data_IF_528078828790
#
_entry.id   IF_528078828790
#
_cell.length_a   1.000
_cell.length_b   1.000
_cell.length_c   1.000
_cell.angle_alpha   90.00
_cell.angle_beta   90.00
_cell.angle_gamma   90.00
#
_symmetry.space_group_name_H-M   'P 1'
#
loop_
_entity.id
_entity.type
_entity.pdbx_description
1 polymer ?
#
# COMPACT_ATOMS: atom_id res chain seq x y z
N UNK A 1 -2.65 -20.94 3.61
CA UNK A 1 -2.98 -20.02 3.19
C UNK A 1 -2.86 -18.76 2.22
N UNK A 2 -3.25 -18.53 1.55
CA UNK A 2 -2.72 -17.54 0.42
C UNK A 2 -2.87 -16.17 0.37
N UNK A 3 -1.53 -15.58 0.70
CA UNK A 3 -2.07 -13.65 1.05
C UNK A 3 -1.69 -12.96 -0.15
N UNK A 4 -2.66 -12.42 -0.63
CA UNK A 4 -2.64 -11.21 -1.70
C UNK A 4 -2.17 -10.10 -1.43
N UNK A 5 -1.36 -9.11 -1.91
CA UNK A 5 -1.33 -7.54 -1.26
C UNK A 5 -0.94 -7.18 -2.68
N UNK A 6 -1.25 -6.02 -2.78
CA UNK A 6 -1.44 -5.47 -4.28
C UNK A 6 -0.94 -3.65 -3.89
N UNK A 7 -0.06 -3.41 -4.78
CA UNK A 7 0.89 -2.09 -4.36
C UNK A 7 0.61 -1.20 -5.74
N UNK A 8 -0.30 -0.36 -5.77
CA UNK A 8 -0.07 0.86 -7.25
C UNK A 8 1.04 2.01 -6.80
N UNK A 9 1.97 1.47 -7.80
CA UNK A 9 3.07 2.32 -8.26
C UNK A 9 2.18 4.25 -8.21
N UNK A 10 2.22 5.02 -6.81
CA UNK A 10 1.32 6.40 -7.02
C UNK A 10 2.66 6.91 -6.68
N UNK A 11 4.20 6.66 -6.96
CA UNK A 11 5.43 7.93 -6.95
C UNK A 11 5.84 7.49 -5.25
N UNK A 12 7.09 8.38 -4.67
CA UNK A 12 7.49 8.33 -3.43
C UNK A 12 6.86 8.29 -2.13
N UNK A 13 7.16 6.75 -1.43
CA UNK A 13 6.19 6.56 -0.12
C UNK A 13 6.72 7.05 1.43
N UNK A 14 5.63 7.11 1.76
CA UNK A 14 5.77 8.63 3.40
C UNK A 14 5.33 7.68 4.30
N UNK A 15 6.14 8.33 5.52
CA UNK A 15 5.89 7.23 6.96
C UNK A 15 4.61 6.95 6.73
N UNK A 16 3.30 7.27 6.63
CA UNK A 16 1.81 6.72 6.43
C UNK A 16 2.10 5.54 5.75
N UNK A 17 2.36 5.36 4.30
CA UNK A 17 2.20 4.29 3.46
C UNK A 17 3.13 3.07 4.03
N UNK A 18 4.45 2.92 4.57
CA UNK A 18 5.30 2.67 5.71
C UNK A 18 4.36 1.97 6.82
N UNK A 19 3.84 2.70 7.69
CA UNK A 19 3.21 2.48 9.11
C UNK A 19 1.72 1.43 8.71
N UNK A 20 1.06 2.15 7.66
CA UNK A 20 -0.29 1.84 7.22
C UNK A 20 -0.72 0.56 6.24
N UNK A 21 0.93 0.08 5.50
CA UNK A 21 0.46 -0.90 4.74
C UNK A 21 1.73 -1.87 4.28
N UNK A 22 3.01 -1.33 4.44
CA UNK A 22 3.73 -1.75 3.66
C UNK A 22 4.61 -2.41 4.88
N UNK A 23 4.94 -2.21 5.99
CA UNK A 23 5.25 -3.23 7.27
C UNK A 23 4.67 -4.02 7.69
N UNK A 24 3.36 -3.66 7.60
CA UNK A 24 2.56 -4.86 7.97
C UNK A 24 2.36 -5.93 7.44
N UNK A 25 2.27 -4.98 5.72
CA UNK A 25 2.34 -6.46 4.59
C UNK A 25 3.39 -7.22 4.16
N UNK A 26 4.23 -6.83 4.66
CA UNK A 26 6.23 -7.36 4.54
C UNK A 26 5.44 -8.50 5.71
N UNK A 27 5.41 -8.13 6.82
CA UNK A 27 5.34 -8.59 7.95
C UNK A 27 4.45 -10.12 7.89
N UNK A 28 3.54 -10.50 6.49
CA UNK A 28 2.89 -10.89 6.69
C UNK A 28 3.57 -12.76 5.82
N UNK A 29 4.59 -12.05 5.20
CA UNK A 29 5.32 -13.17 4.73
C UNK A 29 6.28 -14.29 5.14
N UNK A 30 5.86 -13.99 6.77
CA UNK A 30 5.86 -15.53 7.52
C UNK A 30 4.67 -15.78 8.19
N UNK A 31 3.75 -15.71 7.59
CA UNK A 31 2.11 -16.43 7.95
C UNK A 31 1.74 -17.36 6.98
N UNK A 32 2.37 -17.07 5.52
CA UNK A 32 1.82 -17.99 4.72
C UNK A 32 2.72 -18.24 3.11
N UNK A 33 1.85 -18.29 2.53
CA UNK A 33 2.56 -17.84 1.02
C UNK A 33 1.74 -16.40 0.58
N UNK A 34 3.21 -15.74 0.44
CA UNK A 34 2.86 -14.42 0.40
C UNK A 34 2.97 -14.48 -1.11
N UNK A 35 1.74 -13.27 -1.66
CA UNK A 35 2.34 -12.73 -3.05
C UNK A 35 2.14 -10.95 -2.66
N UNK A 36 2.92 -10.51 -3.56
CA UNK A 36 3.05 -9.58 -3.94
C UNK A 36 2.88 -9.04 -5.05
N UNK A 37 2.58 -7.83 -5.62
CA UNK A 37 2.74 -7.01 -6.93
C UNK A 37 2.33 -5.65 -7.01
N UNK A 38 3.28 -5.07 -7.85
CA UNK A 38 3.24 -3.77 -8.52
C UNK A 38 2.14 -3.56 -8.76
N UNK A 39 1.11 -2.99 -8.64
CA UNK A 39 -0.56 -2.69 -9.68
C UNK A 39 -0.05 -1.68 -10.66
N UNK A 40 0.63 -1.99 -11.72
CA UNK A 40 0.82 -1.29 -12.47
C UNK A 40 -0.19 -1.20 -13.41
N UNK A 41 -0.89 -2.03 -14.16
CA UNK A 41 -2.21 -1.58 -14.63
C UNK A 41 -3.38 -0.69 -13.89
N UNK A 42 -3.56 -1.12 -12.91
CA UNK A 42 -4.38 0.12 -11.71
C UNK A 42 -4.18 1.23 -12.17
N UNK A 43 -2.28 1.39 -12.06
CA UNK A 43 -2.16 3.22 -12.14
C UNK A 43 -2.60 3.50 -13.20
N UNK A 44 -2.76 2.74 -14.71
CA UNK A 44 -3.03 3.29 -15.97
C UNK A 44 -4.53 4.44 -15.66
N UNK A 45 -5.55 4.15 -14.66
CA UNK A 45 -6.45 5.08 -14.50
C UNK A 45 -6.04 6.91 -14.11
N UNK A 46 -5.06 6.50 -13.36
CA UNK A 46 -4.88 8.43 -12.97
C UNK A 46 -3.76 8.26 -13.72
N UNK A 47 -2.63 7.90 -14.02
CA UNK A 47 -0.82 7.81 -14.24
C UNK A 47 -0.75 7.90 -15.43
N UNK A 48 -0.63 8.65 -16.69
CA UNK A 48 -1.07 8.40 -18.08
C UNK A 48 0.60 9.02 -18.88
N UNK A 49 1.28 9.08 -17.97
CA UNK A 49 3.06 9.48 -18.12
C UNK A 49 3.74 8.08 -18.24
N UNK A 50 4.33 7.66 -19.15
CA UNK A 50 4.76 6.02 -19.14
C UNK A 50 6.24 5.92 -18.65
N UNK A 51 7.13 7.28 -18.43
CA UNK A 51 8.31 7.41 -17.68
C UNK A 51 8.00 7.19 -16.46
N UNK A 52 6.91 8.16 -15.84
CA UNK A 52 7.01 8.39 -14.57
C UNK A 52 6.23 6.77 -14.22
N UNK A 53 5.16 6.44 -14.61
CA UNK A 53 4.77 4.80 -14.36
C UNK A 53 6.09 3.79 -14.17
N UNK A 54 7.19 4.08 -15.08
CA UNK A 54 7.85 3.10 -14.73
C UNK A 54 8.98 2.99 -13.76
N UNK A 55 9.41 4.61 -13.69
CA UNK A 55 9.78 4.78 -12.30
C UNK A 55 9.54 4.81 -10.97
N UNK A 56 8.06 4.91 -10.88
CA UNK A 56 7.31 4.31 -9.39
C UNK A 56 7.61 3.16 -9.50
N UNK A 57 6.98 2.35 -10.32
CA UNK A 57 6.94 0.78 -10.03
C UNK A 57 8.29 0.06 -9.92
N UNK A 58 9.16 1.46 -10.42
CA UNK A 58 10.79 0.54 -9.85
C UNK A 58 10.96 0.89 -8.65
N UNK A 59 10.88 2.48 -8.25
CA UNK A 59 10.77 2.66 -6.73
C UNK A 59 9.79 2.23 -5.38
N UNK A 60 9.00 1.31 -6.08
CA UNK A 60 7.65 0.61 -5.37
C UNK A 60 8.51 -0.88 -4.99
N UNK A 61 9.01 -1.19 -6.35
CA UNK A 61 10.15 -2.83 -6.00
C UNK A 61 11.55 -2.12 -4.98
N UNK A 62 12.36 -1.31 -5.32
CA UNK A 62 13.24 -1.12 -4.31
C UNK A 62 12.95 -0.65 -2.92
N UNK A 63 11.63 -0.06 -2.58
CA UNK A 63 11.12 -0.12 -1.32
C UNK A 63 11.04 -0.81 -0.68
N UNK A 64 10.43 -1.85 -1.61
CA UNK A 64 9.75 -3.07 -0.81
C UNK A 64 10.86 -3.97 -0.06
N UNK A 65 11.86 -4.08 -1.46
CA UNK A 65 13.49 -5.21 -1.05
C UNK A 65 14.13 -4.28 0.29
N UNK A 66 14.13 -3.09 0.28
CA UNK A 66 15.12 -2.25 1.16
C UNK A 66 14.45 -2.22 2.14
N UNK A 67 12.92 -2.37 2.92
CA UNK A 67 12.16 -2.51 3.74
C UNK A 67 11.68 -3.71 4.26
N UNK A 68 12.54 -4.74 3.77
CA UNK A 68 12.50 -6.06 4.39
C UNK A 68 11.71 -7.44 3.76
N UNK A 69 11.27 -7.14 2.70
CA UNK A 69 10.28 -8.20 1.62
C UNK A 69 11.62 -8.84 1.26
N UNK A 70 11.54 -10.20 1.95
CA UNK A 70 12.15 -10.89 1.38
C UNK A 70 11.76 -12.30 0.05
N UNK A 71 12.33 -11.77 -1.04
CA UNK A 71 12.19 -13.04 -2.34
C UNK A 71 12.29 -14.37 -2.44
N UNK A 72 13.18 -14.91 -1.17
CA UNK A 72 13.32 -16.11 -1.11
C UNK A 72 11.65 -16.96 -0.10
N UNK A 73 11.09 -15.82 0.67
CA UNK A 73 10.08 -15.87 1.42
C UNK A 73 8.74 -15.68 0.40
N UNK A 74 8.44 -15.02 -0.51
CA UNK A 74 7.39 -14.02 -0.90
C UNK A 74 7.82 -14.42 -2.14
N UNK A 75 6.49 -14.22 -3.39
CA UNK A 75 6.17 -13.66 -4.37
C UNK A 75 5.94 -12.27 -5.17
N UNK A 76 7.09 -12.01 -5.25
CA UNK A 76 7.32 -10.05 -5.63
C UNK A 76 6.87 -10.13 -7.11
N UNK A 77 6.15 -9.39 -7.54
CA UNK A 77 6.16 -9.12 -9.05
C UNK A 77 5.41 -7.65 -10.03
N UNK A 78 5.80 -7.48 -10.83
CA UNK A 78 4.64 -6.70 -11.26
C UNK A 78 3.62 -7.28 -12.39
N UNK A 79 1.95 -6.70 -11.84
CA UNK A 79 0.68 -7.16 -12.35
C UNK A 79 0.95 -7.60 -13.90
N UNK A 80 1.57 -6.63 -14.88
CA UNK A 80 1.76 -6.54 -16.22
C UNK A 80 2.60 -7.81 -16.25
N UNK A 81 3.55 -7.96 -15.78
CA UNK A 81 4.24 -9.27 -15.85
C UNK A 81 3.47 -11.05 -16.03
N UNK A 82 2.24 -11.08 -15.40
CA UNK A 82 1.33 -11.68 -15.44
C UNK A 82 -0.10 -11.64 -16.31
N UNK A 83 0.18 -11.72 -17.88
CA UNK A 83 -1.18 -10.85 -18.47
C UNK A 83 -2.41 -11.79 -18.67
N UNK A 84 -2.15 -12.84 -18.10
CA UNK A 84 -3.39 -13.49 -17.47
C UNK A 84 -4.88 -13.11 -16.99
N UNK A 85 -4.54 -12.17 -16.13
CA UNK A 85 -5.07 -11.45 -15.37
C UNK A 85 -6.29 -10.43 -15.63
N UNK A 86 -5.75 -10.17 -17.44
CA UNK A 86 -6.22 -9.11 -18.22
C UNK A 86 -7.62 -10.10 -18.80
N UNK A 87 -7.28 -11.48 -19.19
CA UNK A 87 -8.02 -12.26 -19.69
C UNK A 87 -9.20 -12.89 -18.93
N UNK A 88 -9.14 -12.59 -17.70
CA UNK A 88 -9.64 -13.11 -16.20
C UNK A 88 -10.84 -12.00 -16.11
N UNK A 89 -9.75 -11.11 -16.17
CA UNK A 89 -10.82 -9.70 -15.70
C UNK A 89 -12.09 -9.27 -16.83
N UNK A 90 -12.07 -9.79 -18.20
CA UNK A 90 -13.16 -10.01 -19.16
C UNK A 90 -13.54 -10.42 -18.75
N UNK A 91 -13.61 -11.59 -18.32
CA UNK A 91 -14.59 -13.03 -18.17
C UNK A 91 -15.53 -12.27 -16.97
N UNK A 92 -14.92 -12.05 -15.94
CA UNK A 92 -15.38 -11.74 -14.94
C UNK A 92 -16.52 -10.46 -15.26
N UNK A 93 -15.97 -9.21 -16.30
CA UNK A 93 -16.53 -7.97 -16.06
C UNK A 93 -17.98 -8.46 -17.04
N UNK A 94 -18.12 -9.45 -17.90
CA UNK A 94 -19.61 -10.07 -18.32
C UNK A 94 -20.65 -10.48 -17.17
N UNK A 95 -20.01 -10.96 -16.28
CA UNK A 95 -20.73 -10.88 -15.03
C UNK A 95 -20.81 -9.73 -13.73
N UNK A 96 -20.22 -8.84 -13.87
CA UNK A 96 -20.26 -7.61 -13.29
C UNK A 96 -21.66 -6.84 -13.39
N UNK A 97 -22.67 -6.65 -12.54
CA UNK A 97 -23.52 -5.72 -13.18
C UNK A 97 -22.98 -4.54 -12.87
N UNK A 98 -23.68 -3.24 -13.60
CA UNK A 98 -23.37 -1.68 -13.84
C UNK A 98 -23.51 -1.23 -12.61
N UNK A 99 -24.98 -1.21 -12.15
CA UNK A 99 -25.04 -0.85 -10.44
C UNK A 99 -24.46 -1.10 -9.48
N UNK A 100 -23.55 -1.97 -9.58
CA UNK A 100 -22.75 -3.05 -8.39
C UNK A 100 -21.16 -1.90 -8.30
N UNK A 101 -20.74 -1.23 -9.65
CA UNK A 101 -19.99 -0.70 -10.10
C UNK A 101 -20.26 0.97 -9.85
N UNK A 102 -21.37 1.09 -10.32
CA UNK A 102 -21.77 2.70 -10.05
C UNK A 102 -21.98 2.97 -8.26
N UNK A 103 -21.98 2.15 -7.78
CA UNK A 103 -22.34 1.88 -6.55
C UNK A 103 -20.32 2.17 -5.10
N UNK A 104 -19.85 1.37 -6.25
CA UNK A 104 -18.43 1.77 -5.72
C UNK A 104 -17.92 3.14 -5.25
N UNK A 105 -17.67 3.40 -3.83
CA UNK A 105 -17.15 4.49 -3.14
C UNK A 105 -15.78 5.10 -3.82
N UNK A 106 -15.13 4.59 -4.23
CA UNK A 106 -14.12 5.26 -4.91
C UNK A 106 -14.88 5.73 -6.46
N UNK A 107 -15.73 5.61 -6.89
CA UNK A 107 -16.31 5.79 -8.00
C UNK A 107 -17.08 7.20 -8.14
N UNK A 108 -17.79 6.83 -6.91
CA UNK A 108 -19.05 8.18 -6.50
C UNK A 108 -17.99 9.10 -5.96
N UNK A 109 -17.05 8.65 -5.50
CA UNK A 109 -15.54 9.84 -5.02
C UNK A 109 -15.44 11.27 -6.04
N UNK A 110 -14.44 9.95 -7.30
CA UNK A 110 -13.95 10.68 -8.06
C UNK A 110 -14.88 11.61 -9.29
N UNK A 111 -16.79 11.41 -9.03
CA UNK A 111 -17.09 11.82 -10.16
C UNK A 111 -17.94 13.38 -8.73
N UNK A 112 -18.19 13.28 -7.54
CA UNK A 112 -18.06 14.12 -6.62
C UNK A 112 -17.15 15.37 -6.50
N UNK A 113 -15.62 14.43 -6.49
CA UNK A 113 -14.47 15.99 -7.00
C UNK A 113 -14.74 16.43 -8.10
N UNK A 114 -15.82 15.95 -9.65
CA UNK A 114 -15.76 16.50 -10.66
C UNK A 114 -14.59 16.06 -11.80
N UNK A 115 -14.09 14.58 -11.59
CA UNK A 115 -13.19 14.16 -12.49
C UNK A 115 -14.10 13.24 -13.09
N UNK A 116 -13.70 13.51 -14.55
CA UNK A 116 -14.09 12.53 -15.64
C UNK A 116 -13.82 11.85 -15.94
N UNK A 117 -14.67 10.18 -15.37
CA UNK A 117 -14.33 9.30 -15.04
C UNK A 117 -14.17 8.99 -17.07
N UNK A 118 -13.25 8.05 -16.89
CA UNK A 118 -12.91 6.66 -17.74
C UNK A 118 -13.41 5.55 -17.72
N UNK A 119 -13.08 5.12 -18.68
CA UNK A 119 -14.11 3.00 -18.26
C UNK A 119 -13.20 2.82 -17.74
N UNK A 120 -11.92 3.02 -17.51
CA UNK A 120 -10.55 2.17 -16.43
C UNK A 120 -11.11 2.48 -15.04
N UNK A 121 -11.23 3.94 -14.43
CA UNK A 121 -12.09 4.09 -13.24
C UNK A 121 -13.25 3.58 -12.58
N UNK A 122 -14.03 3.12 -13.86
CA UNK A 122 -15.45 2.56 -13.55
C UNK A 122 -15.32 0.88 -13.36
N UNK A 123 -13.95 0.55 -14.36
CA UNK A 123 -13.57 -0.66 -14.58
C UNK A 123 -12.87 -1.90 -13.36
N UNK A 124 -11.84 -0.54 -12.89
CA UNK A 124 -11.29 -1.29 -11.58
C UNK A 124 -11.57 -2.50 -11.19
N UNK A 125 -12.48 -1.89 -9.86
CA UNK A 125 -12.43 -2.91 -9.17
C UNK A 125 -12.98 -4.23 -10.26
N UNK A 126 -13.41 -4.12 -10.83
CA UNK A 126 -13.09 -6.02 -11.66
C UNK A 126 -12.01 -6.37 -11.79
N UNK A 127 -10.70 -5.51 -12.25
CA UNK A 127 -9.38 -5.92 -12.42
C UNK A 127 -9.01 -6.09 -11.24
N UNK A 128 -9.37 -5.59 -10.00
CA UNK A 128 -9.14 -6.14 -8.64
C UNK A 128 -9.13 -7.39 -8.53
N UNK A 129 -11.03 -8.07 -8.70
CA UNK A 129 -11.13 -8.96 -9.02
C UNK A 129 -10.44 -10.17 -9.10
N UNK A 130 -10.11 -9.41 -10.67
CA UNK A 130 -9.27 -10.81 -11.56
C UNK A 130 -7.92 -10.72 -10.54
N UNK A 131 -7.17 -9.99 -9.80
CA UNK A 131 -6.19 -10.00 -9.42
C UNK A 131 -6.36 -10.88 -8.05
N UNK A 132 -7.27 -10.54 -7.44
CA UNK A 132 -7.64 -11.69 -6.08
C UNK A 132 -7.78 -12.66 -6.17
N UNK A 133 -8.30 -12.98 -7.15
CA UNK A 133 -9.07 -14.40 -7.80
C UNK A 133 -8.04 -15.31 -8.63
N UNK A 134 -7.19 -15.19 -9.91
CA UNK A 134 -6.18 -15.88 -10.07
C UNK A 134 -5.22 -16.43 -9.96
N UNK A 135 -5.23 -16.28 -8.32
CA UNK A 135 -3.93 -16.68 -7.16
C UNK A 135 -4.88 -17.86 -5.86
N UNK A 136 -6.49 -18.05 -6.47
CA UNK A 136 -6.69 -18.78 -5.22
C UNK A 136 -6.49 -18.22 -4.11
N UNK A 137 -6.41 -16.82 -3.95
CA UNK A 137 -6.21 -15.77 -2.47
C UNK A 137 -7.42 -15.98 -1.64
N UNK A 138 -6.84 -16.56 -0.24
CA UNK A 138 -7.78 -16.95 0.72
C UNK A 138 -7.59 -15.34 1.48
N UNK A 139 -7.04 -14.93 2.05
CA UNK A 139 -6.84 -13.32 2.76
C UNK A 139 -5.83 -12.67 1.48
N UNK A 140 -6.81 -11.14 1.78
CA UNK A 140 -6.66 -10.36 1.37
C UNK A 140 -6.44 -8.57 2.36
N UNK A 141 -5.02 -8.52 2.88
CA UNK A 141 -5.28 -7.98 4.00
C UNK A 141 -5.45 -6.68 3.11
N UNK A 142 -6.60 -5.62 4.03
CA UNK A 142 -6.72 -4.73 2.99
C UNK A 142 -6.98 -3.17 4.26
N UNK A 143 -6.89 -2.26 3.83
CA UNK A 143 -7.45 -0.73 4.42
C UNK A 143 -9.06 -0.73 4.73
N UNK A 144 -9.78 0.01 5.39
CA UNK A 144 -11.24 -0.14 6.05
C UNK A 144 -11.85 0.33 4.63
N UNK A 145 -11.21 1.36 3.88
CA UNK A 145 -11.45 2.11 2.48
C UNK A 145 -11.80 0.76 1.08
N UNK A 146 -10.65 -0.42 1.54
CA UNK A 146 -10.54 -1.79 0.76
C UNK A 146 -12.08 -2.56 0.49
N UNK A 147 -12.59 -2.61 1.93
CA UNK A 147 -13.23 -3.37 2.38
C UNK A 147 -14.58 -3.38 1.24
N UNK A 148 -15.03 -2.25 0.65
CA UNK A 148 -16.17 -2.62 -0.44
C UNK A 148 -15.44 -3.25 -1.35
N UNK A 149 -14.18 -3.37 -2.38
CA UNK A 149 -13.95 -3.97 -2.89
C UNK A 149 -13.58 -5.44 -3.16
N UNK A 150 -13.49 -6.07 -1.97
CA UNK A 150 -13.06 -7.15 -1.56
C UNK A 150 -14.30 -7.63 -1.68
N UNK A 151 -15.44 -6.99 -1.14
CA UNK A 151 -16.89 -7.26 -1.13
C UNK A 151 -17.42 -7.69 -2.72
N UNK A 152 -17.67 -6.46 -3.51
CA UNK A 152 -17.21 -7.08 -4.87
C UNK A 152 -16.48 -7.88 -5.23
N UNK A 153 -15.32 -8.36 -5.29
CA UNK A 153 -14.67 -9.58 -5.42
C UNK A 153 -15.76 -10.70 -4.94
N UNK A 154 -16.35 -11.08 -3.70
CA UNK A 154 -16.80 -12.11 -3.29
C UNK A 154 -17.80 -12.01 -3.95
N UNK A 155 -18.58 -10.98 -4.37
CA UNK A 155 -19.83 -11.38 -4.84
C UNK A 155 -19.91 -11.61 -6.71
N UNK A 156 -18.89 -11.57 -7.08
CA UNK A 156 -18.76 -11.47 -9.34
C UNK A 156 -18.01 -13.35 -8.40
N UNK A 157 -16.96 -13.87 -7.43
CA UNK A 157 -16.71 -14.82 -7.05
C UNK A 157 -17.83 -15.67 -7.26
N UNK A 158 -18.87 -15.19 -5.98
CA UNK A 158 -20.47 -16.02 -6.04
C UNK A 158 -21.02 -16.51 -7.25
N UNK A 159 -21.25 -15.30 -8.14
CA UNK A 159 -22.36 -15.22 -9.54
C UNK A 159 -21.80 -15.71 -10.57
N UNK A 160 -19.89 -16.24 -10.52
CA UNK A 160 -19.33 -17.26 -11.21
C UNK A 160 -19.78 -18.31 -11.15
N UNK A 161 -19.63 -18.48 -9.64
CA UNK A 161 -19.85 -19.81 -9.65
C UNK A 161 -21.15 -20.45 -9.77
N UNK A 162 -21.92 -20.36 -9.39
CA UNK A 162 -23.55 -20.15 -9.60
C UNK A 162 -23.80 -20.31 -11.02
N UNK A 163 -23.08 -19.05 -12.06
CA UNK A 163 -23.64 -19.91 -12.96
C UNK A 163 -22.95 -20.55 -14.08
N UNK A 164 -21.35 -20.60 -14.15
CA UNK A 164 -20.67 -21.80 -13.99
C UNK A 164 -20.06 -23.07 -13.76
N UNK A 165 -20.28 -22.99 -12.49
CA UNK A 165 -20.02 -24.16 -11.55
C UNK A 165 -18.73 -23.80 -10.58
N UNK A 166 -18.78 -24.64 -9.61
CA UNK A 166 -17.35 -24.51 -8.45
C UNK A 166 -15.97 -23.76 -9.37
N UNK A 167 -15.79 -22.53 -9.36
CA UNK A 167 -14.52 -22.19 -10.20
C UNK A 167 -13.50 -21.64 -9.17
N UNK A 168 -14.09 -20.33 -8.21
CA UNK A 168 -13.29 -19.99 -7.59
C UNK A 168 -13.14 -19.71 -6.41
N UNK A 169 -11.90 -19.65 -5.48
CA UNK A 169 -12.09 -19.69 -4.21
C UNK A 169 -12.53 -18.46 -3.50
N UNK A 170 -13.35 -18.21 -2.61
CA UNK A 170 -13.92 -17.00 -2.15
C UNK A 170 -13.32 -16.59 -1.14
N UNK A 171 -12.64 -15.28 -1.45
CA UNK A 171 -11.98 -14.46 -0.42
C UNK A 171 -12.17 -14.39 0.93
N UNK A 172 -11.52 -14.16 2.11
CA UNK A 172 -11.77 -13.30 2.76
C UNK A 172 -11.10 -12.06 3.39
N UNK A 173 -11.62 -11.13 3.32
CA UNK A 173 -11.12 -9.98 3.88
C UNK A 173 -10.34 -9.89 5.67
N UNK A 174 -9.03 -9.55 5.11
CA UNK A 174 -8.54 -9.71 7.01
C UNK A 174 -8.54 -7.97 7.18
N UNK A 175 -9.62 -7.07 7.64
CA UNK A 175 -9.59 -5.95 7.69
C UNK A 175 -8.50 -5.66 9.34
N UNK A 176 -7.59 -5.10 8.88
CA UNK A 176 -6.84 -4.86 9.95
C UNK A 176 -7.41 -3.03 10.93
N UNK A 177 -7.66 -3.66 12.19
CA UNK A 177 -8.13 -3.12 13.41
C UNK A 177 -7.29 -1.72 13.40
N UNK A 178 -6.27 -2.05 12.75
CA UNK A 178 -5.12 -1.28 13.56
C UNK A 178 -3.87 -0.52 12.29
N UNK A 179 -4.29 -0.14 11.72
CA UNK A 179 -3.35 0.56 10.84
C UNK A 179 -3.46 2.25 11.20
N UNK A 180 -2.59 2.32 12.36
CA UNK A 180 -2.30 3.94 13.02
C UNK A 180 -2.71 4.89 12.17
N UNK A 181 -3.51 5.89 12.03
CA UNK A 181 -3.35 6.71 11.13
C UNK A 181 -2.27 7.70 11.73
N UNK A 182 -1.09 7.72 10.29
CA UNK A 182 0.03 8.48 10.80
C UNK A 182 -0.69 9.40 10.43
N UNK A 183 -0.44 10.66 11.19
CA UNK A 183 -0.47 12.36 11.06
C UNK A 183 0.45 12.53 10.12
N UNK A 184 0.09 13.44 8.99
CA UNK A 184 1.30 14.67 8.05
C UNK A 184 1.78 16.12 9.26
N UNK A 185 2.82 16.41 8.42
CA UNK A 185 3.07 17.75 8.98
C UNK A 185 2.23 18.30 9.14
N UNK A 186 0.99 18.34 9.24
CA UNK A 186 -0.17 19.56 9.08
C UNK A 186 -1.07 19.25 10.82
N UNK A 187 -1.33 18.09 10.60
CA UNK A 187 -2.03 17.13 12.11
C UNK A 187 -2.78 16.20 11.03
N UNK A 188 -3.44 16.74 9.98
CA UNK A 188 -4.21 15.75 9.28
C UNK A 188 -3.66 14.07 8.61
N UNK A 189 -4.70 13.06 8.38
CA UNK A 189 -4.40 12.41 7.87
C UNK A 189 -2.74 12.31 6.72
N UNK A 190 -1.76 11.42 6.97
CA UNK A 190 -0.41 11.91 6.21
C UNK A 190 -1.08 11.58 4.38
N UNK A 191 -1.14 11.96 3.53
CA UNK A 191 -1.35 12.03 2.12
C UNK A 191 -0.28 12.71 1.72
N UNK A 192 -0.01 12.71 0.10
CA UNK A 192 0.22 13.16 -1.13
C UNK A 192 -0.61 14.62 -1.04
N UNK A 193 -1.55 14.02 -1.43
CA UNK A 193 -2.71 15.36 -1.99
C UNK A 193 -2.35 16.29 -0.87
N UNK A 194 -2.30 16.06 0.02
CA UNK A 194 -2.55 17.39 1.48
C UNK A 194 -0.94 18.06 0.84
N UNK A 195 0.14 17.54 0.76
CA UNK A 195 1.17 17.67 0.80
C UNK A 195 2.08 17.69 1.83
N UNK A 196 1.64 17.18 2.64
CA UNK A 196 1.68 16.91 4.02
C UNK A 196 2.64 15.52 4.52
N UNK A 197 3.51 15.34 3.93
CA UNK A 197 4.08 13.93 4.21
C UNK A 197 5.43 14.17 4.45
N UNK A 198 6.01 12.91 5.42
CA UNK A 198 7.61 12.59 5.35
C UNK A 198 7.77 11.50 5.16
N UNK A 199 8.54 11.33 3.98
CA UNK A 199 9.34 10.43 2.58
C UNK A 199 10.09 9.11 3.92
N UNK A 200 10.06 8.09 3.27
CA UNK A 200 10.75 6.99 4.06
C UNK A 200 12.21 7.15 3.58
N UNK A 201 12.36 7.70 2.43
CA UNK A 201 13.75 7.51 1.01
C UNK A 201 14.14 9.17 1.36
N UNK A 202 14.79 9.82 0.83
CA UNK A 202 15.19 11.21 0.61
C UNK A 202 16.79 11.83 1.60
N UNK A 203 16.70 12.96 0.57
CA UNK A 203 18.00 14.10 0.99
C UNK A 203 17.88 14.40 2.64
N UNK A 204 18.71 14.05 3.53
CA UNK A 204 18.70 14.48 4.77
C UNK A 204 18.39 15.49 5.09
N UNK A 205 18.64 16.69 4.68
CA UNK A 205 18.59 18.41 4.92
C UNK A 205 17.39 18.02 4.75
N UNK A 206 16.87 17.67 3.57
CA UNK A 206 15.14 18.74 3.04
C UNK A 206 14.11 17.87 3.89
N UNK A 207 14.82 16.47 4.42
CA UNK A 207 13.79 15.17 5.44
C UNK A 207 13.37 16.38 6.86
N UNK A 208 15.30 16.81 7.00
CA UNK A 208 15.22 17.10 8.30
C UNK A 208 14.48 18.56 8.12
N UNK A 209 14.71 19.87 7.63
CA UNK A 209 13.53 20.89 6.93
C UNK A 209 12.12 20.77 7.26
N UNK A 210 11.36 19.34 6.89
CA UNK A 210 10.42 18.49 6.75
C UNK A 210 9.69 18.95 8.14
N UNK A 211 10.63 17.82 9.27
CA UNK A 211 9.95 17.70 10.58
C UNK A 211 10.17 18.78 10.84
N UNK A 212 11.36 19.89 11.06
CA UNK A 212 11.80 20.78 11.63
C UNK A 212 10.16 22.24 11.62
N UNK A 213 9.63 21.95 10.27
CA UNK A 213 8.63 22.75 10.26
C UNK A 213 7.49 21.65 10.39
N UNK A 214 7.13 21.51 11.53
CA UNK A 214 6.00 20.48 11.96
C UNK A 214 5.28 22.13 12.88
N UNK A 215 4.03 22.30 12.75
CA UNK A 215 3.77 23.37 13.37
C UNK A 215 3.35 23.25 14.96
N UNK A 216 3.99 23.97 15.80
CA UNK A 216 3.89 23.36 17.16
C UNK A 216 3.11 25.56 17.98
N UNK A 217 2.18 24.99 19.11
CA UNK A 217 1.66 25.88 20.16
C UNK A 217 2.58 26.97 20.47
N UNK A 218 2.25 28.22 20.77
CA UNK A 218 3.50 29.07 21.09
C UNK A 218 3.76 29.04 22.91
N UNK A 219 3.55 27.57 23.71
CA UNK A 219 4.03 27.46 24.71
C UNK A 219 5.38 27.60 25.20
N UNK A 220 6.19 27.74 25.83
CA UNK A 220 7.25 28.42 26.18
C UNK A 220 8.34 26.70 26.93
N UNK A 221 9.41 26.41 26.58
CA UNK A 221 9.99 25.55 27.02
C UNK A 221 9.43 24.87 28.52
N UNK A 222 9.55 25.86 29.49
CA UNK A 222 9.16 25.53 30.58
C UNK A 222 7.96 25.33 31.33
N UNK A 223 6.84 25.64 30.45
CA UNK A 223 5.50 25.37 30.16
C UNK A 223 5.14 24.05 30.45
N UNK A 224 4.22 23.42 31.92
CA UNK A 224 4.04 21.81 31.23
C UNK A 224 2.68 22.27 30.10
N UNK A 225 3.16 20.62 29.38
CA UNK A 225 1.52 20.50 28.56
C UNK A 225 1.14 19.27 28.49
N UNK A 226 0.13 19.26 29.30
CA UNK A 226 -0.95 18.13 29.68
C UNK A 226 -1.33 17.71 28.84
N UNK A 227 -1.82 18.40 27.70
CA UNK A 227 -2.08 17.56 26.44
C UNK A 227 -1.10 17.36 24.91
N UNK A 228 0.08 16.93 26.59
CA UNK A 228 1.62 15.99 25.53
C UNK A 228 1.04 15.18 24.21
N UNK A 229 0.24 14.06 24.90
CA UNK A 229 -0.57 13.14 23.68
C UNK A 229 -1.05 13.76 22.67
N UNK A 230 -1.29 14.35 22.32
CA UNK A 230 -2.05 15.41 21.12
C UNK A 230 -1.05 16.23 20.26
N UNK A 231 0.06 16.42 20.78
CA UNK A 231 1.56 16.68 20.47
C UNK A 231 1.63 16.10 19.26
N UNK A 232 1.67 16.68 17.64
CA UNK A 232 1.79 15.76 16.46
C UNK A 232 3.77 15.15 16.56
N UNK A 233 4.58 16.08 17.19
CA UNK A 233 5.89 15.01 16.69
C UNK A 233 5.50 14.35 17.64
N UNK A 234 4.74 14.00 18.84
CA UNK A 234 4.50 12.79 19.63
C UNK A 234 4.02 12.03 19.46
N UNK A 235 2.92 12.25 18.59
CA UNK A 235 2.30 10.81 17.63
C UNK A 235 3.23 10.01 16.90
N UNK A 236 4.56 11.36 15.77
CA UNK A 236 4.67 10.59 14.85
C UNK A 236 5.92 10.05 15.58
N UNK A 237 6.58 9.97 16.99
CA UNK A 237 7.48 9.60 17.77
C UNK A 237 7.02 8.15 18.09
N UNK A 238 5.99 8.10 19.23
CA UNK A 238 4.86 6.82 19.45
C UNK A 238 4.84 5.96 18.01
N UNK A 239 4.63 6.29 16.85
CA UNK A 239 4.24 5.48 15.41
C UNK A 239 5.66 4.42 15.11
N UNK A 240 6.94 5.43 15.01
CA UNK A 240 8.89 5.22 14.83
C UNK A 240 9.25 3.84 15.74
N UNK A 241 8.61 4.84 17.05
CA UNK A 241 9.18 4.25 18.42
C UNK A 241 8.39 4.68 19.46
N UNK A 242 7.35 3.43 20.03
CA UNK A 242 6.31 3.89 20.78
C UNK A 242 7.69 4.23 22.38
N UNK A 243 8.52 3.58 22.88
CA UNK A 243 9.33 3.32 23.93
C UNK A 243 9.37 5.00 23.79
N UNK A 244 10.53 5.64 22.92
CA UNK A 244 10.75 7.01 23.13
C UNK A 244 9.93 7.82 23.26
N UNK A 245 8.89 7.84 22.29
CA UNK A 245 7.41 8.39 22.79
C UNK A 245 6.70 8.73 23.60
N UNK A 246 6.86 7.62 24.27
CA UNK A 246 5.98 7.83 26.08
C UNK A 246 7.00 8.40 26.45
N UNK A 247 8.63 8.36 26.75
CA UNK A 247 9.02 9.09 27.58
C UNK A 247 9.10 10.81 27.03
N UNK A 248 9.02 10.90 25.82
CA UNK A 248 9.06 11.76 25.36
C UNK A 248 7.56 13.06 25.69
N UNK A 249 6.75 11.98 25.46
CA UNK A 249 5.86 12.67 25.50
C UNK A 249 5.66 13.09 27.53
N UNK A 250 5.98 12.18 28.24
CA UNK A 250 5.88 12.61 30.01
C UNK A 250 6.81 13.60 29.85
N UNK A 251 8.34 14.15 29.03
CA UNK A 251 8.54 15.11 29.49
C UNK A 251 8.45 16.10 28.90
N UNK A 252 7.48 16.19 28.16
CA UNK A 252 6.66 17.35 27.49
C UNK A 252 5.49 17.63 28.36
N UNK A 253 5.10 16.86 29.11
CA UNK A 253 3.81 17.05 29.67
C UNK A 253 4.19 17.83 31.34
N UNK A 254 5.27 17.09 31.76
CA UNK A 254 6.45 17.84 32.94
C UNK A 254 6.70 19.20 32.83
N UNK A 255 6.92 19.77 31.48
CA UNK A 255 7.61 20.82 31.07
C UNK A 255 9.00 21.27 31.35
N UNK A 256 9.83 22.16 30.72
CA UNK A 256 11.21 21.79 30.77
C UNK A 256 11.73 21.21 29.49
N UNK A 257 11.09 21.05 28.39
CA UNK A 257 11.16 20.65 26.85
C UNK A 257 10.57 21.11 25.73
N UNK A 258 11.45 22.13 25.04
CA UNK A 258 11.79 22.97 24.13
C UNK A 258 11.06 21.84 22.77
N UNK A 259 9.86 22.78 22.09
CA UNK A 259 9.28 22.08 20.83
C UNK A 259 10.69 21.62 19.53
N UNK A 260 11.92 22.48 19.77
CA UNK A 260 13.25 22.29 18.85
C UNK A 260 14.02 21.45 19.34
N UNK A 261 13.81 20.76 20.78
CA UNK A 261 14.65 19.96 21.02
C UNK A 261 13.61 18.43 20.97
N UNK A 262 12.42 18.45 20.94
CA UNK A 262 11.65 17.51 20.62
C UNK A 262 11.33 16.99 19.33
N UNK A 263 11.61 18.49 18.09
CA UNK A 263 11.39 17.61 16.67
C UNK A 263 12.90 17.01 16.19
N UNK A 264 14.20 17.93 16.88
CA UNK A 264 15.37 17.11 16.64
C UNK A 264 15.50 15.57 17.15
N UNK A 265 14.96 15.62 18.31
CA UNK A 265 15.11 13.68 18.44
C UNK A 265 13.73 13.26 17.42
N UNK A 266 12.74 13.73 17.30
CA UNK A 266 11.95 12.97 16.45
C UNK A 266 12.47 12.76 14.92
N UNK A 267 13.48 13.60 14.76
CA UNK A 267 14.39 13.75 13.42
C UNK A 267 15.08 12.37 13.85
N UNK A 268 16.44 12.27 14.69
CA UNK A 268 17.10 11.63 14.98
C UNK A 268 16.18 10.05 14.91
N UNK A 269 15.37 10.03 15.88
CA UNK A 269 14.71 8.48 15.63
C UNK A 269 14.14 7.82 14.26
N UNK A 270 13.15 9.01 13.74
CA UNK A 270 12.81 8.73 12.01
C UNK A 270 14.43 8.33 11.57
N UNK A 271 15.25 9.51 11.25
CA UNK A 271 16.59 8.84 10.58
C UNK A 271 17.61 7.38 10.78
N UNK A 272 17.27 7.04 12.28
CA UNK A 272 18.42 5.91 12.81
C UNK A 272 17.20 4.98 12.54
N UNK A 273 15.97 4.57 12.26
CA UNK A 273 15.33 4.03 12.01
C UNK A 273 15.06 3.10 10.56
N UNK A 274 15.23 4.37 10.21
CA UNK A 274 15.46 3.72 8.38
C UNK A 274 16.96 3.86 7.76
N UNK A 275 17.93 3.93 8.30
CA UNK A 275 19.14 4.07 8.47
C UNK A 275 19.68 2.55 7.36
N UNK A 276 18.94 1.63 7.71
CA UNK A 276 19.24 0.37 7.11
C UNK A 276 18.92 -0.14 5.95
N UNK A 277 17.37 0.47 5.94
CA UNK A 277 16.94 0.52 4.56
C UNK A 277 17.13 1.63 3.28
N UNK A 278 17.20 2.97 3.72
CA UNK A 278 18.74 3.54 3.13
C UNK A 278 19.59 3.04 2.45
N UNK A 279 20.13 2.27 3.21
CA UNK A 279 21.74 1.56 2.80
C UNK A 279 21.59 0.42 1.94
N UNK A 280 20.46 -0.12 2.08
CA UNK A 280 19.56 -0.98 1.32
C UNK A 280 19.60 -0.62 0.17
N UNK A 281 18.45 0.49 0.31
CA UNK A 281 17.85 1.01 -1.04
C UNK A 281 18.87 1.55 -1.78
N UNK A 282 19.80 1.71 -1.59
CA UNK A 282 21.22 2.36 -2.46
C UNK A 282 21.84 1.29 -2.57
N UNK A 283 22.15 0.13 -2.29
CA UNK A 283 22.68 -0.78 -2.94
C UNK A 283 21.85 -1.57 -4.12
N UNK A 284 20.49 -1.56 -4.02
CA UNK A 284 19.56 -2.44 -4.58
C UNK A 284 19.76 -1.34 -6.11
N UNK A 285 19.65 -0.02 -6.05
CA UNK A 285 20.00 0.85 -7.06
C UNK A 285 20.92 1.44 -7.66
N UNK A 286 22.21 0.51 -7.44
CA UNK A 286 23.24 0.11 -7.68
C UNK A 286 23.06 -0.94 -8.29
N UNK A 287 22.21 -1.69 -8.55
CA UNK A 287 22.74 -3.17 -8.97
C UNK A 287 20.84 -3.86 -9.58
N UNK A 288 20.52 -2.36 -10.43
CA UNK A 288 18.83 -2.60 -10.79
C UNK A 288 18.26 -4.22 -11.52
N UNK A 289 19.68 -4.83 -12.43
CA UNK A 289 19.78 -6.27 -12.66
C UNK A 289 18.81 -7.23 -11.54
N UNK A 290 19.43 -7.51 -10.63
CA UNK A 290 19.03 -8.01 -9.78
C UNK A 290 17.65 -7.70 -9.31
N UNK A 291 17.30 -6.83 -8.88
CA UNK A 291 15.85 -5.63 -8.59
C UNK A 291 15.30 -6.63 -9.96
N UNK A 292 15.38 -6.37 -11.05
CA UNK A 292 14.39 -6.95 -12.57
C UNK A 292 13.78 -8.26 -12.50
N UNK A 293 15.27 -9.30 -12.17
CA UNK A 293 15.60 -10.68 -11.86
C UNK A 293 14.37 -11.33 -10.88
N UNK A 294 14.69 -10.23 -9.56
CA UNK A 294 13.70 -10.32 -8.81
C UNK A 294 11.92 -10.62 -9.30
N UNK A 295 11.87 -9.34 -9.88
CA UNK A 295 10.28 -9.00 -10.17
C UNK A 295 9.86 -10.37 -11.23
N UNK A 296 11.13 -10.80 -12.09
CA UNK A 296 10.90 -11.75 -13.46
C UNK A 296 10.76 -12.78 -12.75
N UNK A 297 11.47 -13.14 -11.52
CA UNK A 297 11.26 -14.87 -11.15
C UNK A 297 10.29 -14.74 -10.41
N UNK A 298 9.57 -13.86 -9.56
CA UNK A 298 8.36 -13.50 -9.13
C UNK A 298 7.24 -13.93 -9.75
N UNK A 299 7.45 -13.36 -11.43
CA UNK A 299 6.60 -13.44 -12.42
C UNK A 299 5.83 -15.18 -12.71
N UNK A 300 7.42 -15.65 -13.19
CA UNK A 300 7.51 -16.52 -13.20
C UNK A 300 7.20 -18.28 -12.30
N UNK A 301 7.25 -17.76 -10.97
CA UNK A 301 6.31 -18.60 -9.74
C UNK A 301 4.90 -18.06 -10.02
N UNK A 302 4.34 -17.01 -10.16
CA UNK A 302 2.69 -16.65 -10.14
C UNK A 302 1.90 -17.12 -11.00
N UNK A 303 3.12 -17.10 -12.56
CA UNK A 303 1.87 -17.49 -14.12
C UNK A 303 1.77 -18.40 -13.81
N UNK A 304 2.10 -19.81 -13.75
CA UNK A 304 1.53 -21.03 -13.44
C UNK A 304 0.28 -21.39 -12.68
N UNK A 305 0.28 -20.63 -11.91
CA UNK A 305 -0.81 -20.83 -10.83
C UNK A 305 -2.19 -19.75 -11.52
N UNK A 306 -1.47 -18.69 -12.22
CA UNK A 306 -2.61 -17.79 -13.09
C UNK A 306 -3.07 -19.15 -14.27
N UNK A 307 -2.09 -19.62 -14.89
CA UNK A 307 -2.52 -20.09 -16.16
C UNK A 307 -3.66 -21.60 -15.61
N UNK A 308 -3.51 -21.63 -14.55
CA UNK A 308 -4.06 -23.10 -13.67
C UNK A 308 -5.73 -22.46 -13.66
N UNK A 309 -5.61 -21.12 -13.20
CA UNK A 309 -6.84 -20.30 -12.49
C UNK A 309 -8.01 -20.22 -13.55
N UNK A 310 -7.32 -19.52 -14.89
CA UNK A 310 -7.66 -19.05 -15.91
C UNK A 310 -8.48 -20.26 -16.71
N UNK A 311 -7.60 -21.11 -16.86
CA UNK A 311 -7.80 -22.23 -17.83
C UNK A 311 -9.02 -23.18 -17.19
N UNK A 312 -8.95 -22.85 -15.69
CA UNK A 312 -10.51 -23.45 -15.01
C UNK A 312 -11.77 -22.64 -15.64
N UNK A 313 -11.45 -21.14 -15.00
CA UNK A 313 -12.46 -20.30 -15.42
C UNK A 313 -12.50 -20.03 -16.94
N UNK A 314 -12.17 -20.91 -18.09
CA UNK A 314 -12.20 -20.88 -19.70
C UNK A 314 -13.32 -22.29 -20.07
N UNK A 315 -12.94 -23.23 -19.35
CA UNK A 315 -13.39 -24.35 -19.34
C UNK A 315 -14.59 -24.00 -18.74
N UNK A 316 -14.77 -23.85 -17.53
CA UNK A 316 -16.03 -23.62 -16.58
C UNK A 316 -17.02 -22.51 -17.56
N UNK A 317 -16.89 -21.51 -18.30
CA UNK A 317 -17.35 -20.46 -19.03
C UNK A 317 -17.15 -21.29 -20.77
N UNK A 318 -17.18 -22.64 -21.25
CA UNK A 318 -17.34 -22.73 -22.33
C UNK A 318 -16.24 -22.36 -23.41
N UNK A 319 -14.86 -21.74 -23.25
CA UNK A 319 -13.87 -21.38 -24.46
C UNK A 319 -12.91 -22.48 -24.64
N UNK A 320 -12.96 -23.50 -23.16
CA UNK A 320 -12.56 -24.80 -23.68
C UNK A 320 -12.47 -26.28 -23.71
#
# INVERSE_FOLDING_TARGET
MRILSGIQPSGTLHLGNYFGMMRPAIELQEKGEAFYFIADYHSMTSLFNADERRKNSLDVALDFLACGLDPKKSVFFKQSDVPEVTELAWLLTTLAPMAMLENCHSYKEKIARGISPNHGIFAYPVLMAADILIYDSNIVPVGKDQKQHVEVTRDIAIKFNHTYGETFVIPNEQIRESTAVVPGTDGDKMSKSYGNTIEIFGDEKTLRKKVMAIKMDSRQPAEPKPDADQNLAIQLLKVIDAGTGKEYEEKLRAGGLGYGDLKKKLFEVYWDHFAAARAKRAELAANLDHVHGVLKNGAAKARPLAQKVLKRARQASGLE
#
